data_IF_564211898310
#
_entry.id   IF_564211898310
#
_cell.length_a   1.000
_cell.length_b   1.000
_cell.length_c   1.000
_cell.angle_alpha   90.00
_cell.angle_beta   90.00
_cell.angle_gamma   90.00
#
_symmetry.space_group_name_H-M   'P 1'
#
loop_
_entity.id
_entity.type
_entity.pdbx_description
1 polymer ?
#
# COMPACT_ATOMS: atom_id res chain seq x y z
N UNK A 1 4.84 2.83 32.49
CA UNK A 1 5.07 3.53 31.15
C UNK A 1 5.43 5.21 31.16
N UNK A 2 4.96 5.79 32.00
CA UNK A 2 5.54 6.94 32.64
C UNK A 2 6.95 7.47 32.32
N UNK A 3 7.85 6.24 33.20
CA UNK A 3 9.27 6.80 33.32
C UNK A 3 9.46 6.96 31.98
N UNK A 4 9.43 6.50 30.55
CA UNK A 4 10.03 6.61 29.20
C UNK A 4 9.47 7.50 28.69
N UNK A 5 8.55 7.91 28.81
CA UNK A 5 7.43 8.81 28.02
C UNK A 5 8.23 10.34 27.86
N UNK A 6 8.83 10.74 28.79
CA UNK A 6 9.92 12.44 28.48
C UNK A 6 10.71 12.06 27.91
N UNK A 7 11.81 10.81 27.85
CA UNK A 7 12.77 10.47 26.84
C UNK A 7 12.39 10.25 25.47
N UNK A 8 11.05 9.35 25.30
CA UNK A 8 10.13 9.20 23.99
C UNK A 8 10.09 10.95 23.27
N UNK A 9 9.43 11.80 24.35
CA UNK A 9 9.19 13.11 23.44
C UNK A 9 10.30 13.74 22.69
N UNK A 10 11.72 13.58 23.41
CA UNK A 10 12.80 14.22 23.19
C UNK A 10 13.45 13.37 22.04
N UNK A 11 13.00 12.24 21.69
CA UNK A 11 13.79 11.42 20.78
C UNK A 11 12.81 11.73 19.55
N UNK A 12 12.19 11.97 20.04
CA UNK A 12 10.95 12.12 18.17
C UNK A 12 11.04 13.63 18.23
N UNK A 13 11.27 14.38 18.91
CA UNK A 13 11.11 15.99 18.26
C UNK A 13 13.03 16.13 17.75
N UNK A 14 13.76 15.39 18.23
CA UNK A 14 14.80 15.56 17.16
C UNK A 14 14.69 14.66 15.69
N UNK A 15 14.34 13.50 16.14
CA UNK A 15 14.27 13.09 14.99
C UNK A 15 13.14 13.52 13.99
N UNK A 16 12.05 14.44 14.60
CA UNK A 16 11.21 15.50 13.54
C UNK A 16 12.75 16.64 12.68
N UNK A 17 13.30 17.22 13.50
CA UNK A 17 13.98 17.72 13.01
C UNK A 17 15.25 17.36 11.99
N UNK A 18 15.16 16.61 12.57
CA UNK A 18 16.38 15.14 11.66
C UNK A 18 15.52 15.18 10.30
N UNK A 19 14.26 14.91 9.96
CA UNK A 19 13.34 14.88 9.03
C UNK A 19 13.16 15.87 8.04
N UNK A 20 13.26 16.92 8.98
CA UNK A 20 12.69 18.29 7.65
C UNK A 20 14.47 18.66 7.41
N UNK A 21 15.33 18.95 7.72
CA UNK A 21 16.67 18.84 7.35
C UNK A 21 16.76 18.11 5.91
N UNK A 22 16.44 16.52 5.89
CA UNK A 22 16.07 15.58 5.22
C UNK A 22 15.74 16.49 3.78
N UNK A 23 14.70 16.62 3.88
CA UNK A 23 13.37 17.67 3.04
C UNK A 23 13.60 18.22 2.86
N UNK A 24 14.31 19.18 3.08
CA UNK A 24 15.02 20.54 2.66
C UNK A 24 16.23 20.22 2.05
N UNK A 25 16.53 18.93 1.49
CA UNK A 25 17.41 18.55 0.83
C UNK A 25 17.26 17.64 -0.41
N UNK A 26 15.91 17.77 -0.61
CA UNK A 26 15.05 16.93 -1.55
C UNK A 26 14.80 15.33 -0.96
N UNK A 27 15.49 14.82 0.27
CA UNK A 27 15.61 13.31 0.34
C UNK A 27 14.14 13.46 1.23
N UNK A 28 13.85 11.89 1.09
CA UNK A 28 12.56 11.10 1.36
C UNK A 28 12.17 11.70 3.53
N UNK A 29 10.85 12.11 3.54
CA UNK A 29 10.83 12.06 5.11
C UNK A 29 11.02 10.98 6.07
N UNK A 30 11.87 10.94 6.57
CA UNK A 30 12.25 9.98 7.81
C UNK A 30 11.75 10.41 8.59
N UNK A 31 10.66 9.48 8.47
CA UNK A 31 9.56 9.48 9.81
C UNK A 31 9.96 8.82 11.00
N UNK A 32 10.15 9.52 12.26
CA UNK A 32 10.58 9.37 13.60
C UNK A 32 9.40 7.74 14.00
N UNK A 33 8.50 7.92 13.39
CA UNK A 33 7.00 7.52 13.78
C UNK A 33 6.88 6.67 12.58
N UNK A 34 7.65 5.83 12.08
CA UNK A 34 7.26 4.88 10.34
C UNK A 34 7.55 3.93 11.45
N UNK A 35 8.12 3.77 12.72
CA UNK A 35 7.77 2.19 13.62
C UNK A 35 6.38 2.41 14.02
N UNK A 36 6.02 3.65 14.14
CA UNK A 36 4.64 3.97 14.87
C UNK A 36 3.51 3.11 13.39
N UNK A 37 3.54 3.22 12.29
CA UNK A 37 2.92 2.79 11.23
C UNK A 37 3.13 1.17 11.29
N UNK A 38 4.43 0.55 12.27
CA UNK A 38 4.15 -0.45 12.33
C UNK A 38 3.54 -1.09 13.32
N UNK A 39 3.04 0.17 14.59
CA UNK A 39 2.54 -0.12 15.51
C UNK A 39 0.86 0.59 15.42
N UNK A 40 0.78 1.07 14.25
CA UNK A 40 -1.16 1.14 14.02
C UNK A 40 -1.12 0.39 13.20
N UNK A 41 -0.92 -0.19 12.64
CA UNK A 41 -1.26 -1.38 11.63
C UNK A 41 -0.43 -2.58 12.28
N UNK A 42 -1.33 -3.45 13.37
CA UNK A 42 -0.31 -4.71 13.95
C UNK A 42 -0.75 -5.81 12.85
N UNK A 43 -0.17 -6.03 11.28
CA UNK A 43 -0.91 -7.14 10.48
C UNK A 43 0.41 -8.18 10.85
N UNK A 44 1.12 -7.33 11.49
CA UNK A 44 2.47 -8.70 12.40
C UNK A 44 1.62 -9.56 13.29
N UNK A 45 0.30 -9.80 14.38
CA UNK A 45 -0.36 -10.04 14.74
C UNK A 45 -1.34 -10.85 14.59
N UNK A 46 -1.53 -10.75 13.05
CA UNK A 46 -2.75 -11.65 12.09
C UNK A 46 -2.24 -12.00 11.40
N UNK A 47 -2.61 -13.63 11.51
CA UNK A 47 -2.29 -14.93 10.86
C UNK A 47 -2.25 -14.78 9.35
N UNK A 48 -2.87 -13.89 8.71
CA UNK A 48 -3.05 -13.66 7.22
C UNK A 48 -3.45 -12.36 7.11
N UNK A 49 -2.44 -11.73 6.03
CA UNK A 49 -2.51 -10.06 5.69
C UNK A 49 -3.25 -10.42 4.35
N UNK A 50 -4.29 -9.05 4.35
CA UNK A 50 -4.86 -8.97 2.88
C UNK A 50 -4.85 -7.59 2.57
N UNK A 51 -4.24 -8.11 0.46
CA UNK A 51 -3.89 -6.77 0.02
C UNK A 51 -4.63 -6.44 -0.94
N UNK A 52 -4.81 -5.57 -1.91
CA UNK A 52 -5.63 -5.41 -3.19
C UNK A 52 -4.00 -5.05 -4.45
N UNK A 53 -4.47 -5.90 -5.19
CA UNK A 53 -2.91 -5.37 -6.26
C UNK A 53 -3.58 -5.68 -7.56
N UNK A 54 -3.07 -4.37 -8.36
CA UNK A 54 -3.40 -4.50 -9.76
C UNK A 54 -2.51 -5.47 -10.16
N UNK A 55 -3.01 -5.93 -11.81
CA UNK A 55 -2.26 -7.00 -12.67
C UNK A 55 -2.96 -7.13 -14.00
N UNK A 56 -1.60 -6.48 -15.13
CA UNK A 56 -1.97 -6.91 -16.30
C UNK A 56 -1.87 -8.44 -16.70
N UNK A 57 -2.50 -9.00 -17.56
CA UNK A 57 -2.28 -10.00 -18.28
C UNK A 57 -1.74 -10.37 -19.22
N UNK A 58 -0.57 -11.08 -19.57
CA UNK A 58 0.02 -11.11 -20.39
C UNK A 58 -0.08 -12.56 -21.09
N UNK A 59 -0.35 -13.18 -21.94
CA UNK A 59 -1.10 -14.45 -22.52
C UNK A 59 -1.09 -14.93 -21.32
N UNK A 60 -0.81 -16.33 -20.99
CA UNK A 60 -1.15 -17.06 -20.16
C UNK A 60 -0.95 -16.79 -18.53
N UNK A 61 0.35 -15.26 -18.22
CA UNK A 61 0.80 -15.20 -17.18
C UNK A 61 0.33 -13.99 -17.08
N UNK A 62 -0.14 -13.57 -15.00
CA UNK A 62 -0.37 -11.96 -14.74
C UNK A 62 0.77 -11.84 -14.00
N UNK A 63 1.03 -10.38 -14.95
CA UNK A 63 2.04 -9.44 -14.05
C UNK A 63 1.72 -8.78 -13.52
N UNK A 64 1.89 -8.68 -11.82
CA UNK A 64 1.82 -7.38 -10.90
C UNK A 64 2.18 -6.04 -11.91
N UNK A 65 1.32 -5.18 -11.56
CA UNK A 65 2.20 -4.20 -12.04
C UNK A 65 2.73 -3.25 -10.64
N UNK A 66 3.85 -2.76 -10.95
CA UNK A 66 4.40 -1.89 -9.78
C UNK A 66 3.95 -0.69 -9.83
N UNK A 67 3.63 0.24 -7.93
CA UNK A 67 3.44 1.19 -8.79
C UNK A 67 4.83 2.62 -8.23
N UNK A 68 4.88 3.09 -9.40
CA UNK A 68 5.81 3.96 -9.47
C UNK A 68 5.21 4.94 -9.35
N UNK A 69 6.16 6.10 -9.02
CA UNK A 69 5.31 7.41 -8.33
C UNK A 69 5.64 8.68 -9.24
N UNK A 70 4.69 9.06 -9.58
CA UNK A 70 3.95 10.19 -10.25
C UNK A 70 4.14 11.60 -10.08
N UNK A 71 3.83 12.70 -10.47
CA UNK A 71 3.60 14.40 -10.08
C UNK A 71 2.71 14.31 -8.90
N UNK A 72 1.66 13.34 -8.93
CA UNK A 72 0.86 13.63 -8.78
C UNK A 72 0.51 12.78 -7.19
N UNK A 73 1.03 11.54 -7.32
CA UNK A 73 1.08 10.42 -6.06
C UNK A 73 2.51 9.46 -6.17
N UNK A 74 2.48 9.62 -5.01
CA UNK A 74 3.47 8.71 -4.43
C UNK A 74 3.39 7.38 -3.99
N UNK A 75 4.15 5.99 -3.89
CA UNK A 75 4.26 4.57 -4.14
C UNK A 75 3.08 4.41 -3.39
N UNK A 76 2.80 5.40 -1.78
CA UNK A 76 2.14 4.42 -0.61
C UNK A 76 0.90 4.77 -1.33
N UNK A 77 0.69 6.44 -1.75
CA UNK A 77 -0.75 6.89 -2.39
C UNK A 77 -1.18 6.09 -3.16
N UNK A 78 -0.69 5.22 -4.01
CA UNK A 78 -1.38 4.63 -5.07
C UNK A 78 -1.79 2.82 -4.76
N UNK A 79 -0.82 2.64 -3.81
CA UNK A 79 -1.16 1.26 -2.81
C UNK A 79 -2.63 1.45 -2.11
N UNK A 80 -2.58 3.06 -0.99
CA UNK A 80 -3.55 3.10 -0.09
C UNK A 80 -4.82 3.24 -0.92
N UNK A 81 -5.13 3.67 -2.08
CA UNK A 81 -6.29 4.31 -2.77
C UNK A 81 -6.60 2.98 -3.37
N UNK A 82 -5.43 2.54 -4.08
CA UNK A 82 -6.47 0.70 -4.90
C UNK A 82 -6.59 -0.12 -3.81
N UNK A 83 -6.06 -0.29 -2.23
CA UNK A 83 -6.78 -1.09 -1.46
C UNK A 83 -7.59 -0.39 -0.84
N UNK A 84 -8.19 1.03 -0.76
CA UNK A 84 -9.74 1.49 -0.45
C UNK A 84 -10.73 0.80 -1.66
N UNK A 85 -10.87 1.54 -2.61
CA UNK A 85 -11.54 1.11 -3.45
C UNK A 85 -11.75 -0.31 -4.03
N UNK A 86 -10.47 -0.97 -3.86
CA UNK A 86 -10.54 -2.86 -3.54
C UNK A 86 -10.80 -3.69 -2.84
N UNK A 87 -11.30 -3.06 -1.40
CA UNK A 87 -12.08 -3.12 -0.32
C UNK A 87 -13.48 -3.21 -0.52
N UNK A 88 -13.79 -2.05 -0.88
CA UNK A 88 -15.41 -1.63 -1.73
C UNK A 88 -15.80 -2.28 -2.32
N UNK A 89 -15.04 -2.74 -3.15
CA UNK A 89 -15.32 -3.26 -4.61
C UNK A 89 -15.81 -5.29 -3.89
N UNK A 90 -14.78 -5.70 -3.55
CA UNK A 90 -14.83 -6.87 -2.54
C UNK A 90 -16.14 -7.23 -1.85
N UNK A 91 -16.73 -6.11 -1.28
CA UNK A 91 -17.45 -5.98 -0.30
C UNK A 91 -18.81 -5.73 -1.20
N UNK A 92 -18.76 -5.72 -2.19
CA UNK A 92 -20.25 -4.84 -3.11
C UNK A 92 -20.92 -4.15 -2.80
N UNK A 93 -19.83 -2.87 -1.80
CA UNK A 93 -20.57 -1.20 -1.26
C UNK A 93 -20.18 -0.69 -2.58
N UNK A 94 -21.54 0.08 -3.17
CA UNK A 94 -21.96 0.81 -4.19
C UNK A 94 -20.62 0.03 -5.17
N UNK A 95 -20.34 -1.79 -5.95
CA UNK A 95 -19.76 -1.95 -6.65
C UNK A 95 -19.59 -0.89 -8.10
N UNK A 96 -20.45 -0.85 -8.86
CA UNK A 96 -20.21 -0.25 -10.14
C UNK A 96 -19.76 1.01 -10.14
N UNK A 97 -20.15 2.39 -9.05
CA UNK A 97 -19.26 3.30 -9.07
C UNK A 97 -17.79 3.20 -8.67
N UNK A 98 -17.46 2.40 -7.66
CA UNK A 98 -16.44 2.02 -7.01
C UNK A 98 -15.46 1.72 -7.92
N UNK A 99 -16.06 0.56 -8.59
CA UNK A 99 -15.22 0.18 -10.10
C UNK A 99 -15.56 1.33 -10.94
N UNK A 100 -15.65 2.24 -11.96
CA UNK A 100 -15.88 3.67 -12.16
C UNK A 100 -14.62 4.21 -11.59
N UNK A 101 -14.73 4.66 -10.32
CA UNK A 101 -13.80 5.46 -9.53
C UNK A 101 -12.02 5.22 -9.41
N UNK A 102 -12.03 3.62 -9.45
CA UNK A 102 -10.66 2.85 -9.79
C UNK A 102 -10.43 2.96 -10.60
N UNK A 103 -11.41 2.97 -12.32
CA UNK A 103 -10.90 3.08 -13.48
C UNK A 103 -10.21 4.79 -13.74
N UNK A 104 -10.91 5.55 -13.16
CA UNK A 104 -10.64 7.03 -13.10
C UNK A 104 -9.15 7.02 -12.82
N UNK A 105 -9.15 6.54 -11.58
CA UNK A 105 -8.05 6.55 -10.73
C UNK A 105 -6.54 6.02 -11.90
N UNK A 106 -6.83 4.65 -12.47
CA UNK A 106 -5.69 3.91 -12.96
C UNK A 106 -5.75 4.89 -14.04
N UNK A 107 -6.68 5.18 -14.50
CA UNK A 107 -6.32 6.56 -15.93
C UNK A 107 -5.72 7.74 -15.46
N UNK A 108 -5.30 8.23 -14.35
CA UNK A 108 -4.84 9.24 -14.26
C UNK A 108 -3.45 8.84 -13.84
N UNK A 109 -2.65 7.90 -13.60
CA UNK A 109 -1.31 7.73 -13.61
C UNK A 109 -0.60 6.74 -14.62
N UNK A 110 -1.41 5.56 -14.90
CA UNK A 110 -1.19 4.55 -16.14
C UNK A 110 -1.41 5.10 -17.18
N UNK A 111 -1.15 5.17 -18.24
CA UNK A 111 -1.26 6.11 -19.68
C UNK A 111 -1.79 5.12 -20.80
N UNK A 112 -1.58 3.71 -20.42
CA UNK A 112 -2.16 2.76 -21.21
C UNK A 112 -3.60 2.38 -20.88
N UNK A 113 -4.50 1.82 -21.81
CA UNK A 113 -5.57 1.22 -21.51
C UNK A 113 -5.38 -0.49 -21.62
N UNK A 114 -4.61 -0.68 -20.30
CA UNK A 114 -4.20 -2.31 -20.45
C UNK A 114 -5.57 -3.06 -20.00
N UNK A 115 -5.81 -4.37 -20.25
CA UNK A 115 -6.46 -4.98 -19.80
C UNK A 115 -6.07 -5.46 -17.71
N UNK A 116 -6.41 -3.98 -17.36
CA UNK A 116 -5.66 -4.60 -16.17
C UNK A 116 -7.49 -5.35 -15.23
N UNK A 117 -6.21 -6.02 -14.23
CA UNK A 117 -7.39 -6.93 -13.00
C UNK A 117 -6.92 -6.68 -11.82
N UNK A 118 -8.26 -6.54 -10.56
CA UNK A 118 -7.88 -6.22 -9.36
C UNK A 118 -7.89 -7.87 -8.96
N UNK A 119 -6.71 -7.70 -7.93
CA UNK A 119 -6.59 -9.37 -7.18
C UNK A 119 -6.57 -9.03 -6.06
N UNK A 120 -7.12 -9.85 -4.92
CA UNK A 120 -7.10 -9.65 -3.58
C UNK A 120 -5.59 -10.73 -3.54
N UNK A 121 -5.00 -10.66 -2.69
CA UNK A 121 -3.73 -11.23 -2.45
C UNK A 121 -3.81 -11.71 -0.56
N UNK A 122 -4.08 -12.98 -0.42
CA UNK A 122 -3.35 -13.04 1.05
C UNK A 122 -2.51 -14.00 1.83
N UNK A 123 -1.29 -13.57 2.28
CA UNK A 123 -0.53 -14.56 2.78
C UNK A 123 -0.34 -14.13 4.42
N UNK A 124 0.68 -15.01 4.86
CA UNK A 124 0.73 -14.83 6.26
C UNK A 124 1.91 -14.32 6.62
N UNK A 125 1.51 -13.16 7.10
CA UNK A 125 2.66 -12.33 7.79
C UNK A 125 3.83 -13.16 8.04
N UNK A 126 4.15 -14.04 8.85
CA UNK A 126 5.13 -14.75 9.37
C UNK A 126 5.83 -15.55 8.55
N UNK A 127 5.93 -15.57 7.40
CA UNK A 127 6.21 -15.79 5.80
C UNK A 127 6.99 -14.69 5.41
N UNK A 128 6.94 -13.50 5.49
CA UNK A 128 7.91 -12.38 4.87
C UNK A 128 9.49 -12.37 5.20
N UNK A 129 9.96 -12.06 4.37
CA UNK A 129 11.23 -12.16 4.71
C UNK A 129 12.20 -13.94 4.48
N UNK A 130 11.15 -14.95 3.97
CA UNK A 130 11.60 -16.04 3.47
C UNK A 130 11.68 -15.85 2.25
N UNK A 131 12.81 -16.74 1.54
CA UNK A 131 12.91 -16.38 0.11
C UNK A 131 11.94 -16.58 -0.82
N UNK A 132 10.99 -17.45 -0.32
CA UNK A 132 10.14 -17.87 -1.03
C UNK A 132 8.92 -18.12 0.02
N UNK A 133 7.67 -17.51 -0.40
CA UNK A 133 6.48 -17.73 0.69
C UNK A 133 5.31 -17.73 -0.41
N UNK A 134 3.70 -18.71 0.05
CA UNK A 134 2.56 -18.85 -0.57
C UNK A 134 1.75 -17.78 -0.23
N UNK A 135 1.36 -16.99 -1.90
CA UNK A 135 0.52 -15.55 -2.15
C UNK A 135 -1.08 -16.54 -2.53
N UNK A 136 -2.36 -16.82 -2.09
CA UNK A 136 -3.17 -16.92 -2.86
C UNK A 136 -3.77 -15.92 -3.53
N UNK A 137 -3.85 -15.74 -4.32
CA UNK A 137 -4.99 -14.87 -5.06
C UNK A 137 -6.08 -14.52 -5.35
N UNK A 138 -7.02 -14.30 -5.44
CA UNK A 138 -8.56 -13.95 -6.13
C UNK A 138 -8.48 -12.77 -6.92
N UNK A 139 -9.53 -13.08 -7.98
CA UNK A 139 -9.57 -12.06 -8.69
C UNK A 139 -11.17 -11.59 -8.66
N UNK A 140 -10.93 -10.19 -8.44
CA UNK A 140 -12.09 -9.30 -7.72
C UNK A 140 -13.12 -8.89 -9.22
N UNK A 141 -12.35 -8.46 -10.20
CA UNK A 141 -12.61 -7.57 -10.78
C UNK A 141 -12.14 -7.18 -12.45
N UNK A 142 -12.30 -7.37 -13.47
CA UNK A 142 -11.81 -5.98 -14.40
C UNK A 142 -11.79 -4.59 -14.73
N UNK A 143 -11.02 -4.16 -14.55
CA UNK A 143 -10.39 -2.73 -14.09
C UNK A 143 -10.62 -2.20 -15.87
#
# INVERSE_FOLDING_TARGET
>A
MQKYTKYLFFISLFLSFVSLYVMGKGGKEIYPFFSWKLFTSPSGNEKLAEQYRLYRINGNDTIRLSYNATELYDENNLGLITSFYGRKIDNNEDRKDNIRKMKTFIKSYLLEDENIFLYKESFSPWELGKPSFKIKKIQITKL
#
